data_IF_307497630378
#
_entry.id   IF_307497630378
#
_cell.length_a   1.000
_cell.length_b   1.000
_cell.length_c   1.000
_cell.angle_alpha   90.00
_cell.angle_beta   90.00
_cell.angle_gamma   90.00
#
_symmetry.space_group_name_H-M   'P 1'
#
loop_
_entity.id
_entity.type
_entity.pdbx_description
1 polymer ?
#
# COMPACT_ATOMS: atom_id res chain seq x y z
N UNK A 1 -3.31 5.58 -0.72
CA UNK A 1 -4.32 4.89 -1.12
C UNK A 1 -4.98 3.86 -0.59
N UNK A 2 -6.14 3.58 -0.41
CA UNK A 2 -6.60 2.49 0.00
C UNK A 2 -7.64 1.73 -1.50
N UNK A 3 -7.70 0.66 -1.27
CA UNK A 3 -8.55 0.45 -2.69
C UNK A 3 -10.09 0.69 -1.98
N UNK A 4 -11.16 0.68 -1.14
CA UNK A 4 -12.19 0.51 -0.36
C UNK A 4 -13.29 0.09 -1.38
N UNK A 5 -14.79 0.04 -2.15
CA UNK A 5 -15.60 -0.09 -2.62
C UNK A 5 -15.65 0.07 -3.68
N UNK A 6 -14.80 1.82 -3.86
CA UNK A 6 -14.59 2.20 -5.65
C UNK A 6 -13.50 2.52 -6.07
N UNK A 7 -12.49 1.44 -5.87
CA UNK A 7 -11.20 1.89 -6.35
C UNK A 7 -10.41 2.66 -7.45
N UNK A 8 -11.28 2.63 -8.11
CA UNK A 8 -11.00 3.35 -9.41
C UNK A 8 -11.55 5.05 -8.55
N UNK A 9 -12.21 5.68 -7.85
CA UNK A 9 -12.48 6.71 -7.54
C UNK A 9 -11.68 7.35 -6.42
N UNK A 10 -11.08 6.22 -5.92
CA UNK A 10 -10.09 6.52 -4.36
C UNK A 10 -8.50 7.02 -5.18
N UNK A 11 -8.20 5.88 -6.50
CA UNK A 11 -7.33 6.56 -7.33
C UNK A 11 -7.60 7.61 -8.17
N UNK A 12 -8.60 8.19 -8.63
CA UNK A 12 -8.59 9.55 -9.16
C UNK A 12 -8.62 10.44 -7.78
N UNK A 13 -8.91 10.44 -7.11
CA UNK A 13 -8.95 11.08 -5.79
C UNK A 13 -7.38 11.30 -4.96
N UNK A 14 -6.60 10.16 -4.93
CA UNK A 14 -4.84 10.05 -5.02
C UNK A 14 -4.13 10.69 -6.16
N UNK A 15 -4.63 10.76 -7.50
CA UNK A 15 -3.75 11.47 -8.37
C UNK A 15 -4.47 12.96 -8.62
N UNK A 16 -5.57 13.21 -8.32
CA UNK A 16 -5.72 14.85 -8.66
C UNK A 16 -5.04 15.22 -7.10
N UNK A 17 -4.87 15.05 -6.07
CA UNK A 17 -4.11 15.40 -4.89
C UNK A 17 -2.88 15.98 -5.15
N UNK A 18 -2.16 14.93 -6.32
CA UNK A 18 -0.65 15.92 -6.72
C UNK A 18 0.01 15.71 -8.32
N UNK A 19 -1.50 16.12 -8.71
CA UNK A 19 -1.39 16.05 -9.99
C UNK A 19 -0.64 18.10 -10.63
N UNK A 20 0.08 17.79 -11.19
CA UNK A 20 0.44 19.24 -11.64
C UNK A 20 -0.22 20.47 -12.17
N UNK A 21 -1.36 19.87 -13.35
CA UNK A 21 -2.39 19.99 -13.47
C UNK A 21 -3.47 19.61 -13.35
N UNK A 22 -4.91 20.34 -13.44
CA UNK A 22 -5.70 19.35 -13.20
C UNK A 22 -6.58 18.75 -14.47
N UNK A 23 -6.36 17.32 -14.48
CA UNK A 23 -6.95 16.99 -16.09
C UNK A 23 -8.12 16.63 -15.66
N UNK A 24 -9.14 17.06 -16.81
CA UNK A 24 -10.69 16.78 -16.56
C UNK A 24 -10.57 15.12 -17.32
N UNK A 25 -11.44 14.75 -17.00
CA UNK A 25 -11.95 13.08 -17.09
C UNK A 25 -10.53 12.34 -16.72
N UNK A 26 -10.26 12.55 -15.70
CA UNK A 26 -9.26 11.64 -15.14
C UNK A 26 -10.10 10.32 -14.87
N UNK A 27 -11.06 10.35 -14.17
CA UNK A 27 -12.13 8.98 -13.89
C UNK A 27 -12.82 7.71 -14.94
N UNK A 28 -13.06 8.69 -16.22
CA UNK A 28 -12.73 8.16 -17.58
C UNK A 28 -11.91 7.45 -18.23
N UNK A 29 -10.89 8.31 -18.33
CA UNK A 29 -9.51 7.79 -18.80
C UNK A 29 -9.09 6.12 -17.91
N UNK A 30 -9.06 6.38 -16.14
CA UNK A 30 -9.03 5.43 -15.55
C UNK A 30 -9.87 4.10 -15.62
N UNK A 31 -10.83 4.33 -16.44
CA UNK A 31 -12.16 3.29 -16.56
C UNK A 31 -11.98 2.89 -17.74
N UNK A 32 -11.06 3.48 -18.94
CA UNK A 32 -11.42 3.33 -20.68
C UNK A 32 -10.81 2.04 -20.95
N UNK A 33 -10.20 1.58 -20.26
CA UNK A 33 -9.48 0.43 -20.98
C UNK A 33 -8.41 0.18 -19.86
N UNK A 34 -7.53 -1.37 -19.89
CA UNK A 34 -5.85 -1.71 -18.92
C UNK A 34 -5.23 -0.40 -19.08
N UNK A 35 -5.00 0.70 -20.20
CA UNK A 35 -4.02 1.46 -20.47
C UNK A 35 -4.60 2.90 -19.15
N UNK A 36 -5.82 2.67 -18.82
CA UNK A 36 -5.97 3.80 -18.34
C UNK A 36 -5.46 4.47 -17.27
N UNK A 37 -4.78 3.66 -16.27
CA UNK A 37 -3.84 4.44 -15.15
C UNK A 37 -2.47 4.75 -16.12
N UNK A 38 -1.52 4.30 -16.88
CA UNK A 38 -0.55 4.65 -17.28
C UNK A 38 -0.68 5.99 -17.82
N UNK A 39 -1.92 6.34 -18.55
CA UNK A 39 -2.71 7.74 -19.10
C UNK A 39 -2.74 8.89 -18.40
N UNK A 40 -3.55 8.49 -17.08
CA UNK A 40 -3.57 8.92 -15.99
C UNK A 40 -2.43 9.24 -15.18
N UNK A 41 -1.49 8.56 -14.97
CA UNK A 41 -0.37 9.23 -14.51
C UNK A 41 0.75 10.04 -15.10
N UNK A 42 0.68 9.33 -16.37
CA UNK A 42 1.16 11.13 -17.34
C UNK A 42 0.93 12.38 -17.74
N UNK A 43 -0.80 12.58 -17.39
CA UNK A 43 -1.42 13.19 -17.68
C UNK A 43 -1.27 14.43 -16.05
N UNK A 44 -1.15 13.25 -14.58
CA UNK A 44 -0.57 14.12 -13.65
C UNK A 44 0.60 14.58 -13.39
N UNK A 45 1.50 13.84 -13.98
CA UNK A 45 2.90 14.51 -13.46
C UNK A 45 3.16 15.89 -14.04
N UNK A 46 4.20 16.51 -13.91
CA UNK A 46 4.66 17.59 -14.27
C UNK A 46 5.51 17.74 -15.24
N UNK A 47 6.45 16.69 -16.00
CA UNK A 47 6.97 16.34 -16.82
C UNK A 47 7.11 15.04 -16.93
N UNK A 48 7.62 14.17 -17.85
CA UNK A 48 8.09 12.85 -18.43
C UNK A 48 9.18 12.46 -17.26
N UNK A 49 10.20 13.36 -16.97
CA UNK A 49 11.61 13.08 -15.86
C UNK A 49 10.70 12.20 -14.42
N UNK A 50 9.50 13.10 -14.10
CA UNK A 50 8.80 12.81 -12.57
C UNK A 50 8.78 11.19 -12.52
N UNK A 51 8.48 11.00 -11.55
CA UNK A 51 8.37 9.30 -11.35
C UNK A 51 6.82 9.01 -10.52
N UNK A 52 5.48 8.73 -10.60
CA UNK A 52 4.75 8.44 -9.91
C UNK A 52 4.69 7.29 -9.08
N UNK A 53 4.89 7.10 -7.86
CA UNK A 53 4.60 6.24 -6.82
C UNK A 53 3.50 6.30 -5.90
N UNK A 54 3.10 4.78 -6.60
CA UNK A 54 1.68 4.78 -6.21
C UNK A 54 1.77 3.63 -5.23
N UNK A 55 1.37 3.73 -3.85
CA UNK A 55 0.90 3.09 -2.35
C UNK A 55 -0.42 2.61 -2.59
N UNK A 56 -0.73 1.03 -2.44
CA UNK A 56 -1.98 1.34 -2.20
C UNK A 56 -1.78 0.33 -0.84
N UNK A 57 -2.40 0.65 -0.01
CA UNK A 57 -2.44 0.20 1.47
C UNK A 57 -3.17 -0.75 1.61
N UNK A 58 -3.65 -1.79 2.27
CA UNK A 58 -4.55 -2.72 2.35
C UNK A 58 -5.25 -3.59 1.28
N UNK A 59 -4.23 -3.60 0.48
CA UNK A 59 -4.69 -4.34 -1.51
C UNK A 59 -5.94 -5.71 -0.84
N UNK A 60 -5.99 -6.20 0.52
CA UNK A 60 -6.56 -7.12 0.79
C UNK A 60 -8.28 -6.92 0.51
N UNK A 61 -8.51 -5.19 0.72
CA UNK A 61 -9.64 -4.38 0.55
C UNK A 61 -10.31 -4.29 -0.96
N UNK A 62 -9.59 -4.63 -1.48
CA UNK A 62 -9.87 -5.13 -3.45
C UNK A 62 -11.00 -6.27 -3.43
N UNK A 63 -10.49 -7.51 -2.36
CA UNK A 63 -11.02 -8.66 -2.97
C UNK A 63 -12.83 -9.04 -1.49
N UNK A 64 -12.34 -8.05 -0.72
CA UNK A 64 -13.53 -8.18 0.70
C UNK A 64 -14.26 -6.68 0.06
N UNK A 65 -14.00 -5.74 -0.09
CA UNK A 65 -14.98 -4.43 0.01
C UNK A 65 -15.47 -4.15 -2.09
N UNK A 66 -14.74 -4.90 -2.86
CA UNK A 66 -14.80 -4.30 -4.24
C UNK A 66 -16.18 -5.65 -4.61
N UNK A 67 -17.31 -5.63 -4.56
CA UNK A 67 -18.26 -6.86 -4.74
C UNK A 67 -18.43 -7.13 -6.52
N UNK A 68 -17.95 -6.68 -7.52
CA UNK A 68 -17.82 -7.02 -9.00
C UNK A 68 -16.43 -7.59 -9.46
N UNK A 69 -16.41 -9.01 -9.56
CA UNK A 69 -15.08 -9.45 -10.14
C UNK A 69 -14.61 -8.84 -11.32
N UNK A 70 -15.41 -8.24 -12.47
CA UNK A 70 -14.80 -7.39 -13.56
C UNK A 70 -14.38 -5.91 -13.02
N UNK A 71 -14.85 -5.56 -11.87
CA UNK A 71 -14.36 -4.34 -11.86
C UNK A 71 -12.89 -4.59 -11.40
N UNK A 72 -12.76 -5.97 -10.22
CA UNK A 72 -11.49 -6.27 -9.86
C UNK A 72 -10.57 -6.42 -10.83
N UNK A 73 -10.78 -7.24 -11.82
CA UNK A 73 -9.77 -7.66 -12.87
C UNK A 73 -9.14 -6.43 -13.78
N UNK A 74 -10.18 -5.93 -13.79
CA UNK A 74 -10.10 -4.12 -14.34
C UNK A 74 -9.37 -3.73 -14.27
N UNK A 75 -9.22 -3.02 -12.64
CA UNK A 75 -8.24 -3.00 -12.10
C UNK A 75 -7.01 -3.55 -11.53
N UNK A 76 -6.55 -4.61 -11.63
CA UNK A 76 -5.51 -5.41 -11.81
C UNK A 76 -4.97 -5.43 -13.09
N UNK A 77 -5.71 -5.83 -13.84
CA UNK A 77 -4.97 -5.56 -15.50
C UNK A 77 -4.65 -4.27 -15.71
N UNK A 78 -4.95 -3.34 -15.55
CA UNK A 78 -4.76 -1.50 -15.28
C UNK A 78 -3.68 -1.44 -14.13
N UNK A 79 -3.07 -1.78 -13.37
CA UNK A 79 -2.09 -1.98 -12.55
C UNK A 79 -1.18 -2.82 -13.23
N UNK A 80 -1.41 -3.95 -13.14
CA UNK A 80 -0.19 -4.64 -14.19
C UNK A 80 0.03 -4.35 -15.97
N UNK A 81 -0.70 -3.89 -16.20
CA UNK A 81 -0.06 -3.30 -18.07
C UNK A 81 0.62 -1.84 -17.56
N UNK A 82 0.20 -0.80 -16.25
CA UNK A 82 1.06 0.12 -15.95
C UNK A 82 2.30 0.07 -15.27
N UNK A 83 2.38 -1.39 -14.63
CA UNK A 83 3.61 -1.37 -14.27
C UNK A 83 5.16 -2.28 -15.03
N UNK A 84 4.20 -3.05 -16.05
CA UNK A 84 4.81 -3.85 -17.15
C UNK A 84 5.18 -3.17 -18.42
N UNK A 85 5.21 -1.63 -18.51
CA UNK A 85 5.21 -0.93 -19.54
C UNK A 85 6.59 -0.43 -19.39
N UNK A 86 7.93 -0.79 -20.03
CA UNK A 86 9.25 -0.19 -20.04
C UNK A 86 9.30 1.11 -20.16
N UNK A 87 8.70 2.23 -20.46
CA UNK A 87 8.13 3.47 -20.51
C UNK A 87 7.59 4.29 -19.74
N UNK A 88 6.87 3.50 -18.33
CA UNK A 88 6.07 3.51 -17.50
C UNK A 88 7.11 4.75 -16.36
N UNK A 89 6.02 5.74 -15.90
CA UNK A 89 6.74 6.61 -15.11
C UNK A 89 6.12 6.21 -13.87
N UNK A 90 5.11 5.00 -13.63
CA UNK A 90 4.86 4.51 -12.08
C UNK A 90 5.68 3.28 -11.59
N UNK A 91 6.26 3.29 -10.32
CA UNK A 91 6.18 2.66 -9.34
C UNK A 91 5.24 2.43 -8.45
N UNK A 92 5.02 0.67 -8.18
CA UNK A 92 3.58 0.16 -7.52
C UNK A 92 4.43 -0.10 -6.45
N UNK A 93 3.90 0.11 -5.12
CA UNK A 93 4.32 -1.01 -3.92
C UNK A 93 2.74 -0.86 -3.18
N UNK A 94 2.29 -2.05 -2.84
CA UNK A 94 1.12 -2.78 -2.13
C UNK A 94 1.24 -3.26 -0.69
N UNK A 95 0.74 -3.13 0.13
CA UNK A 95 0.50 -3.84 1.15
C UNK A 95 -0.67 -4.98 1.54
N UNK A 96 -0.20 -5.96 1.91
CA UNK A 96 -1.37 -6.76 1.38
C UNK A 96 -0.89 -8.09 2.62
N UNK A 97 -1.91 -8.47 3.27
CA UNK A 97 -1.70 -9.43 4.53
C UNK A 97 -1.87 -10.70 4.10
N UNK A 98 -0.96 -11.31 4.07
CA UNK A 98 -0.65 -13.25 4.51
C UNK A 98 -2.07 -13.64 3.89
N UNK A 99 -2.64 -13.70 4.99
CA UNK A 99 -3.99 -14.33 4.32
C UNK A 99 -5.09 -13.99 2.99
N UNK A 100 -4.43 -13.25 2.65
CA UNK A 100 -4.80 -12.83 1.40
C UNK A 100 -3.89 -12.63 -0.08
N UNK A 101 -2.93 -13.60 0.27
CA UNK A 101 -1.93 -13.29 -0.81
C UNK A 101 -2.51 -14.43 -1.89
N UNK A 102 -3.75 -15.52 -1.80
CA UNK A 102 -3.68 -16.28 -2.74
C UNK A 102 -4.50 -15.87 -3.78
N UNK A 103 -5.34 -14.51 -3.51
CA UNK A 103 -6.26 -13.68 -4.26
C UNK A 103 -5.92 -13.29 -5.01
N UNK A 104 -4.73 -12.27 -5.12
CA UNK A 104 -4.27 -11.89 -6.61
C UNK A 104 -3.54 -12.57 -7.51
N UNK A 105 -3.20 -13.84 -6.99
CA UNK A 105 -2.03 -14.81 -7.72
C UNK A 105 -3.19 -15.64 -8.73
N UNK A 106 -4.31 -15.26 -8.49
CA UNK A 106 -5.51 -15.79 -9.42
C UNK A 106 -5.53 -15.52 -10.68
N UNK A 107 -5.15 -13.91 -10.65
CA UNK A 107 -5.06 -13.09 -12.24
C UNK A 107 -3.64 -13.34 -12.97
N UNK A 108 -3.97 -13.85 -14.42
CA UNK A 108 -2.53 -14.58 -14.79
C UNK A 108 -1.60 -13.22 -14.76
N UNK A 109 -1.75 -12.07 -15.19
CA UNK A 109 -0.52 -11.31 -15.42
C UNK A 109 0.36 -10.55 -13.87
N UNK A 110 -0.73 -9.83 -12.84
CA UNK A 110 -0.61 -9.36 -12.13
C UNK A 110 0.05 -10.77 -11.01
N UNK A 111 -0.64 -11.65 -11.07
CA UNK A 111 0.08 -12.93 -9.97
C UNK A 111 1.57 -13.64 -10.39
N UNK A 112 2.12 -13.10 -11.28
CA UNK A 112 3.56 -13.26 -11.78
C UNK A 112 3.94 -12.18 -11.31
N UNK A 113 3.19 -10.95 -11.67
CA UNK A 113 4.18 -9.69 -11.12
C UNK A 113 4.24 -9.79 -9.42
N UNK A 114 3.25 -10.27 -8.61
CA UNK A 114 3.44 -10.82 -6.90
C UNK A 114 4.74 -12.03 -7.01
N UNK A 115 4.42 -12.96 -7.57
CA UNK A 115 5.60 -13.84 -7.34
C UNK A 115 6.91 -12.99 -7.57
N UNK A 116 7.31 -12.34 -8.21
CA UNK A 116 8.87 -12.08 -8.59
C UNK A 116 9.24 -11.03 -6.95
N UNK A 117 8.21 -10.08 -6.83
CA UNK A 117 8.15 -8.46 -6.66
C UNK A 117 7.22 -8.74 -5.13
N UNK A 118 7.57 -9.78 -4.17
CA UNK A 118 6.98 -9.17 -2.94
C UNK A 118 8.28 -10.05 -1.99
N UNK A 119 8.42 -8.69 -1.09
CA UNK A 119 8.66 -9.18 0.41
C UNK A 119 8.20 -9.57 1.31
N UNK A 120 8.62 -10.48 2.15
CA UNK A 120 7.66 -10.91 3.24
C UNK A 120 8.30 -10.13 4.72
N UNK A 121 7.62 -9.45 5.09
CA UNK A 121 7.27 -9.01 6.10
C UNK A 121 7.01 -9.48 7.38
N UNK A 122 8.22 -10.25 8.58
CA UNK A 122 7.78 -10.62 9.89
C UNK A 122 7.52 -10.39 10.90
N UNK A 123 6.54 -10.62 11.74
CA UNK A 123 6.48 -9.97 13.11
C UNK A 123 8.02 -9.49 13.96
N UNK A 124 7.70 -8.16 14.47
CA UNK A 124 9.08 -7.58 15.00
C UNK A 124 9.28 -8.94 16.47
N UNK A 125 10.46 -9.46 16.60
CA UNK A 125 11.36 -9.71 17.18
C UNK A 125 11.14 -9.39 18.43
N UNK A 126 11.41 -10.11 20.27
CA UNK A 126 11.28 -9.19 21.10
C UNK A 126 12.64 -8.24 21.28
N UNK A 127 13.29 -8.24 20.51
CA UNK A 127 14.67 -7.28 20.23
C UNK A 127 13.86 -5.81 19.62
N UNK A 128 13.88 -6.19 18.22
CA UNK A 128 13.32 -4.94 17.79
C UNK A 128 12.04 -4.79 18.45
N UNK A 129 11.31 -5.11 18.93
CA UNK A 129 10.09 -4.61 19.39
C UNK A 129 10.48 -3.59 20.89
N UNK A 130 11.63 -4.30 21.56
CA UNK A 130 12.17 -3.11 22.37
C UNK A 130 12.83 -2.24 22.05
N UNK A 131 13.32 -1.74 20.12
CA UNK A 131 13.92 -1.05 19.66
C UNK A 131 12.84 0.09 19.24
N UNK A 132 11.78 -0.73 18.47
CA UNK A 132 10.52 0.25 18.19
C UNK A 132 9.92 0.70 19.16
N UNK A 133 10.33 0.87 20.57
CA UNK A 133 9.83 1.49 22.00
C UNK A 133 10.59 2.72 21.80
N UNK A 134 12.09 2.07 22.47
CA UNK A 134 13.04 3.39 22.94
C UNK A 134 13.49 4.00 21.22
N UNK A 135 13.42 3.85 20.40
CA UNK A 135 14.36 4.70 19.16
C UNK A 135 13.22 6.15 19.57
N UNK A 136 11.60 5.57 19.45
CA UNK A 136 10.84 6.74 19.45
C UNK A 136 11.05 7.89 20.54
N UNK A 137 11.35 6.72 21.82
CA UNK A 137 11.41 7.62 22.80
C UNK A 137 12.54 8.57 23.07
N UNK A 138 13.52 8.17 22.81
CA UNK A 138 15.09 8.49 22.33
C UNK A 138 14.54 10.27 21.85
N UNK A 139 14.29 9.94 20.45
CA UNK A 139 14.17 10.64 19.75
C UNK A 139 13.14 12.21 19.91
N UNK A 140 12.16 11.63 20.95
CA UNK A 140 11.18 12.53 21.19
C UNK A 140 11.83 13.34 23.16
N UNK A 141 13.39 12.60 23.32
CA UNK A 141 13.75 13.18 24.32
C UNK A 141 13.09 12.55 25.39
N UNK A 142 12.80 11.60 25.42
CA UNK A 142 12.04 11.10 27.04
C UNK A 142 12.64 10.21 27.43
N UNK A 143 12.96 9.97 29.01
CA UNK A 143 13.87 9.31 29.64
C UNK A 143 13.08 7.80 30.00
N UNK A 144 13.32 7.01 29.50
CA UNK A 144 11.97 5.47 30.19
C UNK A 144 12.94 5.00 30.79
N UNK A 145 12.15 4.54 32.35
CA UNK A 145 12.41 3.94 33.19
C UNK A 145 13.12 2.57 33.25
N UNK A 146 14.20 2.38 33.99
CA UNK A 146 14.89 1.03 34.18
C UNK A 146 14.00 -0.45 33.93
N UNK A 147 13.74 -1.15 32.99
CA UNK A 147 13.01 -2.10 32.91
C UNK A 147 11.83 -2.21 32.34
N UNK A 148 11.47 -0.79 32.32
CA UNK A 148 10.16 -0.81 31.49
C UNK A 148 9.70 -0.82 30.15
N UNK A 149 10.54 -0.99 29.49
CA UNK A 149 10.76 -1.67 27.55
C UNK A 149 10.38 -2.68 28.14
N UNK A 150 11.29 -3.71 29.06
CA UNK A 150 10.90 -5.51 29.13
C UNK A 150 9.72 -5.70 29.49
N UNK A 151 9.32 -5.04 30.48
CA UNK A 151 7.68 -5.27 30.78
C UNK A 151 7.10 -5.16 29.77
N UNK A 152 6.94 -3.97 29.12
CA UNK A 152 5.84 -3.97 27.69
C UNK A 152 6.14 -5.17 26.83
N UNK A 153 7.68 -5.40 26.67
CA UNK A 153 7.72 -6.41 25.61
C UNK A 153 7.52 -7.65 25.96
N UNK A 154 7.42 -8.11 27.23
CA UNK A 154 6.83 -9.63 27.63
C UNK A 154 5.34 -9.36 28.06
N UNK A 155 4.71 -8.54 28.26
CA UNK A 155 3.17 -8.35 27.79
C UNK A 155 2.70 -8.35 26.52
N UNK A 156 3.76 -8.35 25.14
CA UNK A 156 2.87 -7.97 24.20
C UNK A 156 3.33 -8.97 23.31
N UNK A 157 4.43 -9.58 23.53
CA UNK A 157 5.63 -10.59 22.84
C UNK A 157 4.19 -11.83 21.97
N UNK A 158 3.59 -12.38 23.34
CA UNK A 158 2.86 -13.56 22.75
C UNK A 158 1.55 -12.89 22.01
N UNK A 159 1.03 -11.86 21.51
CA UNK A 159 -0.50 -11.06 21.17
C UNK A 159 -0.32 -10.91 19.73
N UNK A 160 -0.57 -11.20 18.99
CA UNK A 160 -0.98 -11.07 17.47
C UNK A 160 -2.08 -9.74 17.43
N UNK A 161 -0.83 -8.67 16.42
CA UNK A 161 -2.22 -7.23 16.18
C UNK A 161 -1.42 -6.41 17.24
N UNK A 162 -0.60 -6.47 18.22
CA UNK A 162 -0.54 -5.43 19.74
C UNK A 162 0.15 -4.20 19.03
N UNK A 163 0.98 -3.86 18.17
CA UNK A 163 1.38 -2.86 17.84
C UNK A 163 0.79 -2.02 17.69
N UNK A 164 -0.51 -1.76 17.18
CA UNK A 164 -1.74 -0.53 17.65
C UNK A 164 -1.83 -0.22 18.66
N UNK A 165 -2.33 -1.45 19.53
CA UNK A 165 -2.87 -0.96 20.96
C UNK A 165 -1.74 -0.66 21.85
N UNK A 166 0.10 -0.98 21.50
CA UNK A 166 1.34 -0.36 22.18
C UNK A 166 1.06 1.11 21.69
N UNK A 167 1.55 1.02 20.60
CA UNK A 167 1.13 2.84 20.11
C UNK A 167 0.55 3.47 21.04
N UNK A 168 -1.17 3.13 21.35
CA UNK A 168 -1.85 3.94 21.68
C UNK A 168 -1.54 4.18 23.36
N UNK A 169 -0.70 2.71 24.01
CA UNK A 169 -0.44 3.23 25.06
C UNK A 169 0.71 4.19 25.56
N UNK A 170 1.62 3.87 24.53
CA UNK A 170 2.77 5.33 24.48
C UNK A 170 2.51 6.18 23.96
N UNK A 171 1.49 6.95 23.83
CA UNK A 171 1.52 8.46 23.11
C UNK A 171 0.76 9.02 24.24
#
# INVERSE_FOLDING_TARGET
MTPGARPFDELEIGLLRIAARQPAGLGEQLRRDEYGLLRAARLALPDDQSTLLLLIDQFEELFTAVPDPAVRDQFLSSLATAVSDPHSPLRLLITLRADFYDRPLLHPAFGELMRQHTEVVLPLSAAELAEAIREPAQGAGAELETGLVTVIVADVAEQPGVLPMLQYALM
#
